data_IF_553693833313
#
_entry.id   IF_553693833313
#
_cell.length_a   1.000
_cell.length_b   1.000
_cell.length_c   1.000
_cell.angle_alpha   90.00
_cell.angle_beta   90.00
_cell.angle_gamma   90.00
#
_symmetry.space_group_name_H-M   'P 1'
#
loop_
_entity.id
_entity.type
_entity.pdbx_description
1 polymer ?
#
# COMPACT_ATOMS: atom_id res chain seq x y z
N UNK A 1 25.07 9.31 20.01
CA UNK A 1 23.78 9.76 19.13
C UNK A 1 22.97 8.82 19.09
N UNK A 2 21.65 8.53 19.61
CA UNK A 2 20.90 7.48 19.58
C UNK A 2 20.11 7.51 18.31
N UNK A 3 20.90 5.70 17.47
CA UNK A 3 20.75 5.22 16.38
C UNK A 3 19.01 5.18 16.30
N UNK A 4 18.19 6.43 15.85
CA UNK A 4 16.91 6.14 15.17
C UNK A 4 16.95 5.83 14.09
N UNK A 5 16.87 3.90 14.05
CA UNK A 5 16.22 3.25 12.92
C UNK A 5 14.93 3.44 12.33
N UNK A 6 15.77 4.19 11.07
CA UNK A 6 14.83 4.50 10.26
C UNK A 6 13.39 3.89 10.00
N UNK A 7 13.62 2.14 10.04
CA UNK A 7 12.28 1.52 10.30
C UNK A 7 10.82 2.15 11.04
N UNK A 8 11.79 2.20 12.41
CA UNK A 8 10.40 2.87 13.69
C UNK A 8 10.10 4.22 13.19
N UNK A 9 10.79 4.73 12.31
CA UNK A 9 9.87 6.32 11.82
C UNK A 9 8.88 6.25 10.73
N UNK A 10 8.80 4.45 10.06
CA UNK A 10 7.55 4.54 9.15
C UNK A 10 6.22 5.11 9.98
N UNK A 11 5.01 5.51 9.41
CA UNK A 11 3.95 5.91 9.71
C UNK A 11 3.00 5.46 8.82
N UNK A 12 2.03 5.00 8.68
CA UNK A 12 1.23 3.76 8.03
C UNK A 12 -0.38 4.52 8.22
N UNK A 13 -1.45 4.82 6.89
CA UNK A 13 -2.71 5.34 7.24
C UNK A 13 -3.45 3.96 7.33
N UNK A 14 -4.20 3.84 8.05
CA UNK A 14 -5.14 2.69 8.60
C UNK A 14 -6.17 2.77 8.74
N UNK A 15 -6.70 4.04 8.93
CA UNK A 15 -7.94 4.37 8.88
C UNK A 15 -8.59 4.51 7.79
N UNK A 16 -9.88 3.42 7.41
CA UNK A 16 -10.39 2.66 6.36
C UNK A 16 -11.08 4.31 5.30
N UNK A 17 -11.82 5.62 6.48
CA UNK A 17 -11.82 6.60 6.29
C UNK A 17 -11.46 7.24 5.13
N UNK A 18 -9.94 7.28 5.23
CA UNK A 18 -9.27 8.27 4.89
C UNK A 18 -8.44 7.56 4.00
N UNK A 19 -8.31 5.90 3.78
CA UNK A 19 -8.04 5.21 2.56
C UNK A 19 -9.04 5.28 1.44
N UNK A 20 -10.40 5.11 2.13
CA UNK A 20 -11.60 4.86 0.79
C UNK A 20 -11.47 6.69 0.11
N UNK A 21 -11.29 7.53 1.23
CA UNK A 21 -11.82 9.07 1.17
C UNK A 21 -10.69 9.31 -0.36
N UNK A 22 -9.21 9.18 -0.02
CA UNK A 22 -7.99 9.41 -0.78
C UNK A 22 -8.78 8.29 -2.09
N UNK A 23 -8.61 7.12 -1.93
CA UNK A 23 -9.45 6.19 -3.48
C UNK A 23 -10.26 6.99 -4.21
N UNK A 24 -11.35 7.84 -3.62
CA UNK A 24 -12.00 8.07 -4.01
C UNK A 24 -12.19 9.33 -5.05
N UNK A 25 -10.80 9.88 -4.55
CA UNK A 25 -10.69 11.39 -5.45
C UNK A 25 -9.55 10.88 -6.36
N UNK A 26 -9.27 9.61 -6.68
CA UNK A 26 -8.21 9.60 -7.61
C UNK A 26 -9.36 8.58 -8.53
N UNK A 27 -8.72 8.60 -10.00
CA UNK A 27 -9.82 8.08 -11.03
C UNK A 27 -9.42 6.86 -11.36
N UNK A 28 -9.06 5.87 -10.49
CA UNK A 28 -8.82 4.54 -11.13
C UNK A 28 -10.00 3.74 -11.80
N UNK A 29 -9.66 2.95 -12.34
CA UNK A 29 -10.54 2.27 -13.38
C UNK A 29 -9.70 1.12 -13.88
N UNK A 30 -10.70 -0.10 -13.81
CA UNK A 30 -10.29 -1.58 -14.14
C UNK A 30 -9.60 -2.07 -15.63
N UNK A 31 -9.09 -0.84 -16.37
CA UNK A 31 -8.32 -0.37 -17.46
C UNK A 31 -7.12 0.12 -17.32
N UNK A 32 -7.04 0.41 -15.69
CA UNK A 32 -5.44 1.25 -15.54
C UNK A 32 -4.47 0.28 -15.04
N UNK A 33 -3.09 0.31 -15.15
CA UNK A 33 -1.82 -0.75 -14.21
C UNK A 33 -1.38 0.53 -14.01
N UNK A 34 -0.90 0.14 -12.57
CA UNK A 34 -0.68 1.13 -11.36
C UNK A 34 0.79 0.88 -10.81
N UNK A 35 1.17 1.44 -10.48
CA UNK A 35 3.08 1.26 -9.76
C UNK A 35 2.45 1.92 -8.48
N UNK A 36 2.72 1.23 -7.60
CA UNK A 36 2.60 1.67 -6.23
C UNK A 36 4.10 1.77 -5.28
N UNK A 37 4.63 3.17 -4.84
CA UNK A 37 5.51 2.95 -4.55
C UNK A 37 5.35 3.23 -2.65
N UNK A 38 5.88 2.32 -2.16
CA UNK A 38 5.98 2.40 -0.52
C UNK A 38 4.16 1.40 -0.04
N UNK A 39 4.26 0.44 -0.48
CA UNK A 39 3.40 -0.44 -0.29
C UNK A 39 2.91 -0.76 1.40
N UNK A 40 3.92 -0.76 1.94
CA UNK A 40 3.76 -0.50 3.43
C UNK A 40 2.93 -1.72 4.13
N UNK A 41 1.76 -2.00 4.80
CA UNK A 41 1.10 -2.61 5.23
C UNK A 41 0.20 -3.09 4.42
N UNK A 42 0.17 -2.62 3.16
CA UNK A 42 -0.84 -3.63 2.06
C UNK A 42 -2.31 -2.51 2.27
N UNK A 43 -2.77 -1.81 2.75
CA UNK A 43 -3.83 -0.47 2.99
C UNK A 43 -4.90 -0.41 1.62
N UNK A 44 -3.30 0.15 1.48
CA UNK A 44 -4.00 0.50 -0.34
C UNK A 44 -3.52 -0.38 -1.31
N UNK A 45 -2.47 -0.82 -1.07
CA UNK A 45 -2.47 -2.29 -2.48
C UNK A 45 -3.91 -3.00 -2.43
N UNK A 46 -4.51 -3.55 -1.25
CA UNK A 46 -5.76 -4.01 -1.26
C UNK A 46 -7.17 -3.36 -1.85
N UNK A 47 -6.90 -1.74 -1.89
CA UNK A 47 -8.12 -1.17 -1.93
C UNK A 47 -7.58 -1.13 -3.76
N UNK A 48 -6.47 -1.28 -4.01
CA UNK A 48 -6.10 -0.71 -5.67
C UNK A 48 -6.31 -2.04 -6.60
N UNK A 49 -5.61 -3.21 -5.69
CA UNK A 49 -5.71 -4.80 -6.94
C UNK A 49 -7.74 -4.49 -7.08
N UNK A 50 -8.63 -4.46 -6.11
CA UNK A 50 -10.03 -4.45 -6.10
C UNK A 50 -10.58 -3.73 -7.22
N UNK A 51 -9.76 -2.38 -7.76
CA UNK A 51 -10.62 -1.70 -8.72
C UNK A 51 -9.18 -1.43 -9.91
N UNK A 52 -8.41 -1.70 -10.33
CA UNK A 52 -7.29 -2.01 -11.51
C UNK A 52 -7.21 -3.00 -12.40
N UNK A 53 -6.31 -2.82 -13.40
CA UNK A 53 -6.71 -4.31 -14.07
C UNK A 53 -4.89 -4.95 -13.63
N UNK A 54 -3.95 -4.21 -13.10
CA UNK A 54 -2.94 -4.80 -12.30
C UNK A 54 -1.91 -3.62 -11.59
N UNK A 55 -1.41 -4.29 -10.26
CA UNK A 55 -0.57 -3.31 -9.70
C UNK A 55 0.45 -4.02 -9.02
N UNK A 56 1.56 -3.38 -9.69
CA UNK A 56 3.22 -3.94 -8.88
C UNK A 56 3.39 -2.51 -7.88
N UNK A 57 3.23 -3.22 -6.69
CA UNK A 57 4.06 -3.12 -5.30
C UNK A 57 5.11 -2.63 -5.19
N UNK A 58 5.90 -1.62 -5.03
CA UNK A 58 7.42 -1.65 -4.48
C UNK A 58 7.45 -1.36 -3.00
N UNK A 59 8.31 -1.97 -1.95
CA UNK A 59 8.62 -1.82 -1.26
C UNK A 59 9.61 -1.64 -0.73
N UNK A 60 10.93 -0.60 -0.12
CA UNK A 60 12.04 -1.19 0.49
C UNK A 60 12.54 -2.55 1.35
N UNK A 61 11.14 -1.79 2.80
CA UNK A 61 11.40 -3.10 3.35
C UNK A 61 10.45 -4.38 3.45
N UNK A 62 11.66 -5.53 3.01
CA UNK A 62 11.60 -6.51 3.07
C UNK A 62 9.97 -7.56 3.68
N UNK A 63 10.25 -6.78 4.80
CA UNK A 63 9.28 -7.56 6.18
C UNK A 63 7.71 -7.27 5.52
N UNK A 64 7.56 -5.95 5.14
CA UNK A 64 6.36 -5.24 4.75
C UNK A 64 5.98 -5.89 3.54
N UNK A 65 6.87 -6.19 2.34
CA UNK A 65 6.33 -6.95 1.34
C UNK A 65 6.02 -8.10 1.55
N UNK A 66 6.63 -8.94 2.65
CA UNK A 66 5.65 -10.11 2.78
C UNK A 66 4.22 -9.84 4.00
N UNK A 67 4.31 -9.09 4.32
CA UNK A 67 3.16 -8.44 5.72
C UNK A 67 1.82 -8.17 4.10
N UNK A 68 2.68 -7.39 3.32
CA UNK A 68 1.75 -6.86 1.89
C UNK A 68 1.20 -7.99 1.25
N UNK A 69 1.83 -9.18 0.90
CA UNK A 69 1.59 -10.21 -0.16
C UNK A 69 0.80 -10.98 0.95
N UNK A 70 0.76 -11.54 2.57
CA UNK A 70 0.30 -11.82 2.96
C UNK A 70 -1.29 -11.71 3.10
N UNK A 71 -1.71 -10.05 3.28
CA UNK A 71 -2.50 -10.05 2.95
C UNK A 71 -3.58 -9.95 1.89
N UNK A 72 -2.72 -10.28 0.57
CA UNK A 72 -3.42 -10.35 -0.42
C UNK A 72 -3.94 -12.10 -1.48
N UNK A 73 -2.92 -12.78 -0.15
CA UNK A 73 -3.54 -14.14 -0.31
C UNK A 73 -4.97 -13.97 0.88
N UNK A 74 -6.11 -14.83 0.56
CA UNK A 74 -7.19 -15.13 1.08
C UNK A 74 -6.59 -16.82 1.36
#
# INVERSE_FOLDING_TARGET
MNEKNIKHSQNFITSKHNIDKIMTNIRLNEHDNIFEIGSGKGHFTLELVKRCNFVTAIEIDHKLCKTTENKLVD
#
